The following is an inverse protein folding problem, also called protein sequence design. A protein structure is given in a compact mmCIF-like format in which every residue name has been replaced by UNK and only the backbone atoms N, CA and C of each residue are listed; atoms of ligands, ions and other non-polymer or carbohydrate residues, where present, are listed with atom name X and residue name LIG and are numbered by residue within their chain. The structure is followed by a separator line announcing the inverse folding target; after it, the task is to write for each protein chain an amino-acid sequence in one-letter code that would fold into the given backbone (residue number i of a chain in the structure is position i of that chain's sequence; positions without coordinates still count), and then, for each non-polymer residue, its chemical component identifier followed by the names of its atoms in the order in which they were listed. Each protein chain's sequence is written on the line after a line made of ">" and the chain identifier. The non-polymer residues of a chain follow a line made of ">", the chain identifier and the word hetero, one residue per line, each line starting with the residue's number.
data_IF_291750984268
#
_entry.id   IF_291750984268
#
_cell.length_a   1.000
_cell.length_b   1.000
_cell.length_c   1.000
_cell.angle_alpha   90.00
_cell.angle_beta   90.00
_cell.angle_gamma   90.00
#
_symmetry.space_group_name_H-M   'P 1'
#
loop_
_entity.id
_entity.type
_entity.pdbx_description
1 polymer ?
#
# COMPACT_ATOMS: atom_id res chain seq x y z
N UNK A 1 8.23 15.78 -47.84
CA UNK A 1 7.93 16.51 -46.36
C UNK A 1 7.15 17.00 -46.10
N UNK A 2 5.78 16.38 -44.83
CA UNK A 2 4.80 16.92 -44.42
C UNK A 2 4.71 17.87 -43.40
N UNK A 3 5.36 18.88 -44.08
CA UNK A 3 5.19 20.31 -43.12
C UNK A 3 4.95 20.75 -41.59
N UNK A 4 4.70 19.75 -41.18
CA UNK A 4 4.58 19.83 -39.98
C UNK A 4 5.91 20.02 -39.28
N UNK A 5 5.94 21.18 -37.82
CA UNK A 5 6.93 21.35 -36.81
C UNK A 5 7.27 20.58 -35.93
N UNK A 6 8.68 19.56 -35.72
CA UNK A 6 8.73 18.48 -35.34
C UNK A 6 8.83 18.33 -34.20
N UNK A 7 8.21 19.31 -33.00
CA UNK A 7 8.20 19.55 -31.63
C UNK A 7 6.95 19.16 -31.29
N UNK A 8 5.73 19.12 -32.16
CA UNK A 8 4.63 18.96 -31.81
C UNK A 8 3.92 17.59 -31.90
N UNK A 9 4.60 17.18 -32.59
CA UNK A 9 4.21 15.69 -32.84
C UNK A 9 4.84 14.54 -32.15
N UNK A 10 4.52 13.64 -32.25
CA UNK A 10 5.10 11.98 -32.10
C UNK A 10 4.42 11.03 -32.91
N UNK A 11 5.17 9.85 -32.99
CA UNK A 11 4.62 8.65 -33.52
C UNK A 11 4.20 7.53 -32.68
N UNK A 12 3.34 6.62 -32.82
CA UNK A 12 3.11 5.83 -31.67
C UNK A 12 3.20 4.17 -32.65
N UNK A 13 2.97 3.53 -32.26
CA UNK A 13 3.22 2.09 -32.97
C UNK A 13 1.45 1.52 -32.15
N UNK A 14 0.76 1.57 -33.01
CA UNK A 14 -0.45 0.74 -32.84
C UNK A 14 -0.64 -0.59 -32.39
N UNK A 15 -1.74 -1.39 -31.38
CA UNK A 15 -1.35 -2.50 -31.03
C UNK A 15 -2.55 -3.31 -31.72
N UNK A 16 -2.52 -4.57 -31.36
CA UNK A 16 -3.01 -4.96 -31.71
C UNK A 16 -4.54 -5.30 -31.52
N UNK A 17 -5.02 -4.29 -30.44
CA UNK A 17 -6.33 -3.68 -29.98
C UNK A 17 -6.84 -2.73 -30.49
N UNK A 18 -5.87 -1.93 -31.14
CA UNK A 18 -6.44 -0.78 -32.04
C UNK A 18 -6.43 0.48 -30.59
N UNK A 19 -5.01 0.22 -29.78
CA UNK A 19 -4.52 1.10 -29.25
C UNK A 19 -3.32 1.58 -29.56
N UNK A 20 -3.55 3.32 -29.06
CA UNK A 20 -1.95 3.70 -29.34
C UNK A 20 -0.82 3.18 -28.58
N UNK A 21 -0.01 2.20 -29.01
CA UNK A 21 1.17 2.06 -28.14
C UNK A 21 1.83 2.93 -27.31
N UNK A 22 3.53 2.67 -27.28
CA UNK A 22 4.04 3.71 -26.78
C UNK A 22 4.63 4.51 -27.67
N UNK A 23 5.08 5.60 -27.57
CA UNK A 23 5.98 6.80 -27.96
C UNK A 23 6.92 6.48 -28.84
N UNK A 24 7.35 6.09 -29.88
CA UNK A 24 8.53 6.26 -30.78
C UNK A 24 9.67 7.70 -30.31
N UNK A 25 10.70 7.14 -29.16
CA UNK A 25 11.57 8.38 -28.73
C UNK A 25 12.97 8.25 -29.51
N UNK A 26 13.46 7.19 -30.48
CA UNK A 26 14.32 7.01 -31.14
C UNK A 26 14.47 7.58 -32.12
N UNK A 27 15.08 9.10 -32.56
CA UNK A 27 14.96 9.43 -34.03
C UNK A 27 16.05 8.55 -35.09
N UNK A 28 17.18 8.07 -34.17
CA UNK A 28 18.43 7.73 -35.15
C UNK A 28 18.33 6.20 -35.31
N UNK A 29 17.43 5.21 -34.33
CA UNK A 29 17.36 4.04 -34.50
C UNK A 29 16.81 3.32 -36.04
N UNK A 30 16.98 2.43 -36.33
CA UNK A 30 16.49 2.09 -37.31
C UNK A 30 15.35 1.06 -37.00
N UNK A 31 14.49 0.94 -37.91
CA UNK A 31 13.09 0.53 -38.27
C UNK A 31 12.86 -0.73 -37.19
N UNK A 32 14.10 -1.46 -37.45
CA UNK A 32 13.67 -3.05 -36.84
C UNK A 32 14.45 -3.10 -35.38
N UNK A 33 14.97 -2.31 -34.98
CA UNK A 33 15.17 -1.72 -34.19
C UNK A 33 14.31 -1.25 -32.63
N UNK A 34 13.40 -0.75 -33.25
CA UNK A 34 12.09 -0.09 -32.64
C UNK A 34 11.30 -1.49 -33.23
N UNK A 35 11.54 -2.10 -33.28
CA UNK A 35 10.51 -3.62 -33.52
C UNK A 35 9.43 -3.32 -34.81
N UNK A 36 9.69 -2.27 -35.35
CA UNK A 36 8.53 -2.04 -36.68
C UNK A 36 8.83 -2.43 -38.22
N UNK A 37 8.17 -3.68 -38.07
CA UNK A 37 7.85 -4.34 -39.35
C UNK A 37 6.86 -3.84 -40.51
N UNK A 38 7.03 -4.27 -41.58
CA UNK A 38 6.28 -4.09 -42.94
C UNK A 38 4.61 -4.51 -42.25
N UNK A 39 3.93 -4.11 -42.92
CA UNK A 39 2.84 -3.95 -42.05
C UNK A 39 1.87 -3.31 -40.72
N UNK A 40 2.92 -3.77 -39.84
CA UNK A 40 2.86 -1.97 -39.12
C UNK A 40 1.74 -0.91 -39.27
N UNK A 41 1.07 -0.49 -38.10
CA UNK A 41 0.52 1.05 -38.33
C UNK A 41 0.94 1.71 -37.40
N UNK A 42 1.27 2.92 -37.97
CA UNK A 42 1.82 4.03 -37.32
C UNK A 42 0.74 5.46 -36.52
N UNK A 43 0.71 5.70 -35.72
CA UNK A 43 -0.52 6.74 -35.33
C UNK A 43 0.65 8.27 -35.15
N UNK A 44 0.15 9.00 -35.83
CA UNK A 44 0.51 10.70 -35.16
C UNK A 44 -0.06 11.46 -34.40
N UNK A 45 0.72 11.44 -33.55
CA UNK A 45 -0.28 12.44 -32.14
C UNK A 45 0.44 13.75 -31.53
N UNK A 46 -0.55 14.32 -31.90
CA UNK A 46 0.19 15.71 -31.07
C UNK A 46 -0.17 15.90 -29.51
N UNK A 47 1.45 16.45 -29.62
CA UNK A 47 1.84 17.00 -27.90
C UNK A 47 3.26 16.61 -27.64
N UNK A 48 4.24 17.11 -26.81
CA UNK A 48 5.65 16.64 -26.94
C UNK A 48 5.36 15.87 -25.77
N UNK A 49 6.24 15.10 -26.84
CA UNK A 49 7.14 13.87 -26.03
C UNK A 49 7.51 13.74 -24.72
N UNK A 50 6.93 12.76 -23.81
CA UNK A 50 7.13 13.06 -22.12
C UNK A 50 8.77 12.62 -22.02
N UNK A 51 9.29 13.63 -21.05
CA UNK A 51 11.07 14.05 -20.93
C UNK A 51 11.40 12.73 -21.39
N UNK A 52 12.67 13.02 -22.25
CA UNK A 52 13.13 11.17 -22.62
C UNK A 52 13.92 10.74 -21.20
N UNK A 53 12.95 9.56 -21.11
CA UNK A 53 12.93 8.83 -19.54
C UNK A 53 14.79 8.43 -20.48
N UNK A 54 15.37 8.84 -19.03
CA UNK A 54 16.85 8.27 -19.11
C UNK A 54 16.90 6.91 -19.05
N UNK A 55 18.41 6.63 -19.54
CA UNK A 55 18.42 5.48 -21.22
C UNK A 55 17.92 4.37 -20.56
N UNK A 56 16.98 3.73 -21.29
CA UNK A 56 15.73 2.48 -21.07
C UNK A 56 16.73 1.64 -19.97
N UNK A 57 16.22 1.53 -18.56
CA UNK A 57 17.32 0.60 -17.65
C UNK A 57 17.47 -0.88 -18.81
N UNK A 58 18.72 -0.92 -18.36
CA UNK A 58 19.50 -2.27 -19.56
C UNK A 58 18.24 -3.21 -19.00
N UNK A 59 17.98 -4.38 -19.62
CA UNK A 59 17.47 -5.45 -19.40
C UNK A 59 17.71 -6.25 -18.26
N UNK A 60 17.14 -6.98 -17.22
CA UNK A 60 17.88 -7.61 -15.97
C UNK A 60 17.94 -6.35 -15.11
N UNK A 61 17.83 -5.09 -15.32
CA UNK A 61 17.94 -4.19 -14.33
C UNK A 61 17.11 -3.50 -13.96
N UNK A 62 16.60 -2.85 -12.14
CA UNK A 62 15.65 -1.97 -12.08
C UNK A 62 16.21 -0.89 -11.70
N UNK A 63 15.35 0.18 -11.85
CA UNK A 63 15.45 1.65 -11.67
C UNK A 63 14.13 1.50 -10.22
N UNK A 64 15.13 2.01 -9.57
CA UNK A 64 13.89 1.36 -7.82
C UNK A 64 13.62 2.65 -6.47
N UNK A 65 12.76 3.34 -7.11
CA UNK A 65 12.97 4.42 -5.86
C UNK A 65 12.57 3.86 -4.36
N UNK A 66 14.00 4.76 -3.78
CA UNK A 66 13.98 4.02 -2.16
C UNK A 66 13.59 5.31 -1.43
N UNK A 67 12.98 4.43 -0.55
CA UNK A 67 12.05 5.61 0.82
C UNK A 67 12.27 5.09 2.07
N UNK A 68 12.84 5.90 2.87
CA UNK A 68 13.17 6.10 4.89
C UNK A 68 11.65 5.99 4.83
N UNK A 69 11.68 4.54 5.49
CA UNK A 69 10.01 4.46 6.39
C UNK A 69 10.36 4.96 7.78
N UNK A 70 9.98 5.73 8.85
CA UNK A 70 10.10 6.17 9.73
C UNK A 70 8.39 6.01 10.66
N UNK A 71 7.99 4.95 10.90
CA UNK A 71 6.71 4.34 11.95
C UNK A 71 6.35 5.62 12.75
N UNK A 72 5.08 6.57 12.51
CA UNK A 72 4.62 7.35 13.26
C UNK A 72 4.49 7.02 15.15
N UNK A 73 5.38 7.12 15.73
CA UNK A 73 5.05 6.72 17.43
C UNK A 73 6.47 7.39 17.71
N UNK A 74 6.04 7.92 19.17
CA UNK A 74 7.35 8.19 20.09
C UNK A 74 8.67 6.82 19.96
N UNK A 75 8.89 6.69 18.99
CA UNK A 75 10.06 5.58 19.11
C UNK A 75 11.16 6.24 20.12
N UNK A 76 10.82 5.83 21.58
CA UNK A 76 11.46 6.45 22.85
C UNK A 76 12.67 5.51 22.75
N UNK A 77 13.44 5.33 22.05
CA UNK A 77 15.05 5.18 22.29
C UNK A 77 16.10 5.53 22.02
N UNK A 78 15.46 6.37 20.16
CA UNK A 78 17.03 6.62 19.65
C UNK A 78 17.66 8.36 20.09
N UNK A 79 17.53 8.16 20.97
CA UNK A 79 18.66 10.28 21.64
C UNK A 79 19.89 9.58 20.82
N UNK A 80 20.21 10.91 20.26
CA UNK A 80 21.22 11.39 20.28
C UNK A 80 21.80 11.92 21.56
N UNK A 81 23.10 11.30 21.71
CA UNK A 81 24.06 12.13 22.91
C UNK A 81 24.19 13.47 22.45
N UNK A 82 23.38 14.65 22.71
CA UNK A 82 23.72 15.82 23.19
C UNK A 82 22.02 16.64 22.48
N UNK A 83 21.69 16.82 24.10
CA UNK A 83 21.16 18.32 24.50
C UNK A 83 20.24 17.70 25.31
N UNK A 84 20.33 17.90 27.08
CA UNK A 84 19.64 18.01 27.48
C UNK A 84 19.35 19.33 27.62
N UNK A 85 17.67 19.94 27.78
CA UNK A 85 16.99 21.19 28.34
C UNK A 85 15.99 21.26 26.83
N UNK A 86 14.89 21.06 27.01
CA UNK A 86 13.77 22.15 26.56
C UNK A 86 12.43 21.20 26.74
N UNK A 87 11.81 21.92 27.54
CA UNK A 87 10.52 21.79 28.55
C UNK A 87 9.41 21.64 27.50
N UNK A 88 8.91 20.49 27.82
CA UNK A 88 7.63 20.26 27.15
C UNK A 88 6.26 21.82 26.80
N UNK A 89 6.35 22.18 25.91
CA UNK A 89 4.89 23.05 25.40
C UNK A 89 4.28 22.32 24.99
N UNK A 90 2.73 22.78 25.63
CA UNK A 90 1.25 22.26 25.07
C UNK A 90 0.74 22.80 24.43
N UNK A 91 -0.31 22.39 23.52
CA UNK A 91 -1.14 22.87 22.74
C UNK A 91 -0.28 23.73 21.12
N UNK A 92 -0.29 22.40 20.39
CA UNK A 92 -0.61 22.70 18.64
C UNK A 92 -1.81 21.50 18.38
N UNK A 93 -2.25 21.88 17.89
CA UNK A 93 -3.57 21.08 17.32
C UNK A 93 -2.82 20.22 15.99
N UNK A 94 -2.37 18.69 16.69
CA UNK A 94 -2.16 17.64 15.67
C UNK A 94 -2.54 17.37 14.85
N UNK A 95 -2.15 17.32 13.33
CA UNK A 95 -2.39 16.88 12.30
C UNK A 95 -2.77 15.23 12.87
N UNK A 96 -4.24 15.14 11.77
CA UNK A 96 -5.34 14.08 12.63
C UNK A 96 -4.91 12.69 11.80
N UNK A 97 -3.37 12.65 11.25
CA UNK A 97 -2.39 12.25 10.07
C UNK A 97 -1.59 12.15 10.80
N UNK A 98 -1.04 11.38 12.10
CA UNK A 98 0.59 11.16 12.66
C UNK A 98 1.20 10.40 11.21
N UNK A 99 1.17 10.90 10.29
CA UNK A 99 1.33 10.70 8.83
C UNK A 99 2.70 9.72 9.17
N UNK A 100 2.92 8.74 8.20
CA UNK A 100 4.29 7.24 8.35
C UNK A 100 5.22 8.92 7.42
N UNK A 101 6.48 8.80 8.46
CA UNK A 101 7.25 9.79 7.58
C UNK A 101 8.11 9.01 6.57
N UNK A 102 7.57 8.99 5.35
CA UNK A 102 8.55 8.52 4.53
C UNK A 102 9.58 9.61 3.61
N UNK A 103 10.76 9.75 3.60
CA UNK A 103 12.00 10.30 3.30
C UNK A 103 12.15 9.69 2.32
N UNK A 104 12.12 10.40 0.94
CA UNK A 104 12.91 10.26 -0.19
C UNK A 104 14.46 9.88 0.19
N UNK A 105 14.95 8.75 -0.27
CA UNK A 105 16.24 8.33 -0.35
C UNK A 105 17.10 9.11 -1.69
N UNK A 106 16.48 8.41 -2.47
CA UNK A 106 17.01 8.47 -4.01
C UNK A 106 16.42 7.06 -5.14
N UNK A 107 16.75 6.72 -6.07
CA UNK A 107 16.59 6.44 -7.13
C UNK A 107 18.15 5.03 -7.29
N UNK A 108 17.94 3.64 -6.95
CA UNK A 108 19.09 3.04 -7.31
C UNK A 108 18.95 2.08 -8.65
N UNK A 109 19.86 2.10 -9.55
CA UNK A 109 19.90 1.39 -10.02
C UNK A 109 20.26 -0.21 -10.04
N UNK A 110 19.90 -1.07 -10.39
CA UNK A 110 20.07 -2.57 -9.30
C UNK A 110 19.58 -3.54 -9.93
N UNK A 111 20.46 -4.61 -10.67
CA UNK A 111 20.91 -5.65 -11.18
C UNK A 111 19.46 -6.82 -10.43
N UNK A 112 18.38 -7.15 -11.31
CA UNK A 112 17.23 -8.53 -11.04
C UNK A 112 18.12 -9.46 -10.39
N UNK A 113 18.94 -10.11 -10.52
CA UNK A 113 19.92 -10.91 -9.94
C UNK A 113 20.31 -10.47 -8.66
N UNK A 114 20.52 -9.36 -8.26
CA UNK A 114 21.43 -8.83 -6.67
C UNK A 114 20.22 -9.60 -5.84
N UNK A 115 21.01 -9.70 -4.69
CA UNK A 115 20.29 -9.86 -3.30
C UNK A 115 19.51 -8.80 -2.61
N UNK A 116 18.26 -9.54 -1.56
CA UNK A 116 17.97 -8.35 -0.60
C UNK A 116 18.63 -7.57 0.14
N UNK A 117 20.07 -8.46 0.17
CA UNK A 117 21.08 -8.07 1.63
C UNK A 117 21.92 -6.87 0.68
N UNK A 118 21.92 -7.10 -0.44
CA UNK A 118 22.75 -5.96 -1.51
C UNK A 118 22.26 -4.96 -1.64
N UNK A 119 20.92 -5.10 -2.28
CA UNK A 119 19.68 -3.99 -2.28
C UNK A 119 19.89 -2.75 -1.21
N UNK A 120 19.95 -3.55 0.36
CA UNK A 120 19.77 -3.01 1.20
C UNK A 120 21.08 -2.24 1.36
N UNK A 121 22.12 -3.13 1.48
CA UNK A 121 23.45 -2.49 1.46
C UNK A 121 23.60 -1.19 0.53
N UNK A 122 23.02 -1.14 -0.89
CA UNK A 122 23.80 -0.12 -1.45
C UNK A 122 22.82 0.91 -1.43
N UNK A 123 21.59 1.14 -0.67
CA UNK A 123 20.25 2.27 -0.17
C UNK A 123 20.79 2.36 1.40
N UNK A 124 22.03 1.98 1.90
CA UNK A 124 22.84 2.42 3.31
C UNK A 124 23.84 3.46 2.59
N UNK A 125 24.10 3.55 1.52
CA UNK A 125 24.92 4.20 0.64
C UNK A 125 24.48 5.48 0.34
N UNK A 126 23.12 5.36 -0.45
CA UNK A 126 22.40 6.41 -0.42
C UNK A 126 22.12 7.73 1.07
N UNK A 127 22.59 7.26 2.13
CA UNK A 127 22.39 7.78 3.50
C UNK A 127 23.30 8.38 3.74
N UNK A 128 24.27 9.25 2.99
CA UNK A 128 25.45 9.73 3.87
C UNK A 128 25.27 11.18 4.88
N UNK A 129 24.37 11.57 4.84
CA UNK A 129 23.84 12.51 6.09
C UNK A 129 22.63 12.07 7.47
N UNK A 130 22.37 10.66 7.71
CA UNK A 130 21.43 10.17 8.57
C UNK A 130 22.43 9.89 9.86
N UNK A 131 21.84 10.67 11.02
CA UNK A 131 22.10 10.76 12.29
C UNK A 131 21.72 9.19 12.51
N UNK A 132 21.00 7.95 11.95
CA UNK A 132 21.34 6.76 12.34
C UNK A 132 22.61 6.11 11.59
N UNK A 133 22.97 5.37 12.71
CA UNK A 133 24.02 4.25 12.61
C UNK A 133 23.41 3.18 12.12
N UNK A 134 23.69 2.78 10.81
CA UNK A 134 22.93 1.32 10.82
C UNK A 134 23.67 0.61 10.36
N UNK A 135 24.19 -0.70 11.48
CA UNK A 135 25.06 -1.97 11.36
C UNK A 135 25.56 -2.20 10.66
N UNK A 136 24.63 -2.54 10.06
CA UNK A 136 24.45 -3.65 8.82
C UNK A 136 23.33 -3.80 8.21
N UNK A 137 22.84 -4.39 7.03
CA UNK A 137 21.97 -4.64 6.47
C UNK A 137 20.79 -5.36 7.29
N UNK A 138 21.01 -6.21 7.78
CA UNK A 138 20.30 -6.88 8.64
C UNK A 138 19.32 -6.13 9.38
N UNK A 139 19.79 -5.09 9.85
CA UNK A 139 18.71 -4.16 11.13
C UNK A 139 17.79 -3.08 10.39
N UNK A 140 17.63 -4.20 8.71
CA UNK A 140 16.70 -2.85 7.81
C UNK A 140 15.73 -3.92 7.25
N UNK A 141 14.32 -3.82 7.41
CA UNK A 141 13.61 -4.39 6.69
C UNK A 141 13.04 -3.58 5.17
N UNK A 142 12.86 -4.42 4.32
CA UNK A 142 12.30 -4.22 2.79
C UNK A 142 11.36 -4.35 2.74
N UNK A 143 10.73 -2.95 2.38
CA UNK A 143 9.08 -3.34 2.06
C UNK A 143 8.73 -2.77 0.54
N UNK A 144 7.97 -3.57 -0.15
CA UNK A 144 7.58 -2.94 -1.61
C UNK A 144 5.95 -1.84 -1.20
N UNK A 145 6.09 -0.60 -1.76
CA UNK A 145 5.41 0.78 -1.43
C UNK A 145 3.99 0.05 -2.92
N UNK A 146 2.73 -0.06 -2.02
CA UNK A 146 1.22 0.95 -2.74
C UNK A 146 1.42 1.76 -2.52
N UNK A 147 0.45 3.08 -3.30
CA UNK A 147 -0.52 3.67 -2.81
C UNK A 147 0.42 4.66 -1.65
N UNK A 148 2.17 4.88 -1.24
CA UNK A 148 2.53 5.09 -0.58
C UNK A 148 2.43 4.74 0.85
N UNK A 149 2.42 3.25 0.82
CA UNK A 149 1.96 2.38 2.44
C UNK A 149 2.91 0.99 1.99
N UNK A 150 3.34 0.84 2.89
CA UNK A 150 3.95 -0.60 3.05
C UNK A 150 3.00 -1.51 2.36
N UNK A 151 3.69 -2.58 1.70
CA UNK A 151 2.86 -3.37 0.98
C UNK A 151 2.73 -4.73 1.29
N UNK A 152 4.11 -5.16 0.95
CA UNK A 152 4.60 -6.43 1.11
C UNK A 152 6.12 -6.83 1.45
N UNK A 153 6.74 -7.12 2.49
CA UNK A 153 8.09 -7.58 3.14
C UNK A 153 9.01 -8.38 1.98
N UNK A 154 10.16 -8.05 1.21
CA UNK A 154 11.02 -8.14 0.76
C UNK A 154 11.92 -9.35 1.93
N UNK A 155 11.76 -10.79 2.08
CA UNK A 155 11.97 -11.62 3.14
C UNK A 155 13.49 -12.07 2.39
N UNK A 156 14.11 -12.81 3.47
CA UNK A 156 15.60 -13.69 3.04
C UNK A 156 16.45 -12.99 2.33
N UNK A 157 17.17 -12.43 3.32
CA UNK A 157 18.35 -11.52 2.81
C UNK A 157 19.39 -12.25 1.48
N UNK A 158 19.64 -13.82 1.38
CA UNK A 158 19.85 -13.90 0.59
C UNK A 158 18.86 -13.95 -1.10
N UNK A 159 17.96 -14.14 -1.10
CA UNK A 159 17.13 -14.20 -2.01
C UNK A 159 17.12 -13.33 -3.03
N UNK A 160 17.05 -13.68 -4.49
CA UNK A 160 17.43 -12.49 -5.78
C UNK A 160 16.01 -11.58 -5.99
N UNK A 161 16.62 -10.89 -6.28
CA UNK A 161 15.23 -10.10 -6.58
C UNK A 161 14.11 -9.79 -7.63
N UNK A 162 14.64 -10.89 -8.99
CA UNK A 162 13.74 -11.36 -9.81
C UNK A 162 12.72 -12.30 -9.40
N UNK A 163 12.92 -12.73 -8.29
CA UNK A 163 12.14 -13.79 -7.83
C UNK A 163 10.75 -12.93 -6.94
N UNK A 164 11.12 -11.88 -6.92
CA UNK A 164 9.84 -11.35 -6.00
C UNK A 164 9.34 -10.68 -6.82
N UNK A 165 9.30 -10.58 -8.50
CA UNK A 165 8.96 -10.30 -9.57
C UNK A 165 8.60 -8.28 -9.83
N UNK A 166 9.66 -7.92 -9.18
CA UNK A 166 9.05 -6.80 -8.87
C UNK A 166 9.15 -5.90 -10.21
N UNK A 167 7.67 -4.83 -10.14
CA UNK A 167 7.77 -4.32 -12.03
C UNK A 167 9.07 -2.78 -11.54
N UNK A 168 8.94 -3.13 -12.93
CA UNK A 168 9.56 -1.89 -13.51
C UNK A 168 9.34 -0.16 -12.41
N UNK A 169 7.94 -0.15 -11.91
CA UNK A 169 7.59 1.02 -11.37
C UNK A 169 7.12 0.66 -9.23
N UNK A 170 8.01 -0.07 -8.94
CA UNK A 170 7.97 -0.87 -7.79
C UNK A 170 8.57 0.19 -7.07
N UNK A 171 8.34 0.47 -5.69
CA UNK A 171 9.08 1.35 -5.00
C UNK A 171 9.19 0.60 -3.57
N UNK A 172 10.41 1.00 -3.32
CA UNK A 172 10.69 0.11 -2.05
C UNK A 172 10.97 1.16 -0.63
N UNK A 173 10.47 0.69 0.45
CA UNK A 173 10.88 1.42 1.87
C UNK A 173 11.34 0.78 2.23
N UNK A 174 12.44 1.30 3.36
CA UNK A 174 13.46 0.21 4.10
C UNK A 174 13.13 1.28 5.55
N UNK A 175 12.56 0.31 6.74
CA UNK A 175 12.39 0.82 8.06
C UNK A 175 13.46 -0.03 8.59
N UNK A 176 14.14 0.89 9.83
CA UNK A 176 15.07 0.54 10.79
C UNK A 176 14.53 -0.29 11.83
N UNK A 177 15.44 -1.13 12.04
CA UNK A 177 15.02 -2.21 12.95
C UNK A 177 16.14 -2.15 14.31
N UNK A 178 15.40 -2.53 15.70
CA UNK A 178 16.30 -2.29 16.76
C UNK A 178 17.21 -3.41 16.97
N UNK A 179 17.00 -4.83 16.16
CA UNK A 179 16.99 -5.77 15.91
C UNK A 179 17.46 -6.33 14.66
N UNK A 180 18.61 -7.08 14.12
CA UNK A 180 19.01 -7.60 13.40
C UNK A 180 17.96 -8.79 12.99
N UNK A 181 16.97 -8.85 11.78
CA UNK A 181 15.82 -9.51 10.97
C UNK A 181 16.56 -10.79 10.37
N UNK A 182 15.81 -11.89 10.41
CA UNK A 182 15.46 -12.80 9.92
C UNK A 182 14.48 -13.41 9.93
N UNK A 183 13.45 -13.58 9.11
CA UNK A 183 12.30 -13.87 9.22
C UNK A 183 12.32 -15.08 7.97
N UNK A 184 11.89 -16.30 8.50
CA UNK A 184 11.29 -17.57 8.10
C UNK A 184 10.37 -16.94 6.72
N UNK A 185 9.88 -18.40 6.02
CA UNK A 185 8.98 -18.17 4.93
C UNK A 185 7.75 -18.26 5.95
N UNK A 186 7.52 -18.48 6.67
CA UNK A 186 5.83 -18.68 7.35
C UNK A 186 5.67 -17.62 8.74
N UNK A 187 6.83 -16.90 8.46
CA UNK A 187 6.41 -15.99 9.73
C UNK A 187 5.89 -14.75 9.14
N UNK A 188 4.73 -14.05 10.22
CA UNK A 188 4.26 -12.86 9.75
C UNK A 188 4.68 -11.82 10.74
N UNK A 189 4.65 -10.95 10.17
CA UNK A 189 5.04 -9.47 10.94
C UNK A 189 3.99 -8.69 11.42
N UNK A 190 3.10 -8.91 12.24
CA UNK A 190 2.14 -8.05 12.88
C UNK A 190 2.61 -6.47 13.69
N UNK A 191 1.76 -5.63 13.32
CA UNK A 191 1.97 -4.34 14.22
C UNK A 191 0.95 -4.36 15.25
N UNK A 192 1.46 -4.82 16.56
CA UNK A 192 0.91 -4.97 17.79
C UNK A 192 0.74 -3.46 18.63
N UNK A 193 -0.35 -3.39 19.28
CA UNK A 193 -0.97 -1.88 20.36
C UNK A 193 -1.70 -2.71 21.53
N UNK A 194 -1.09 -2.56 22.39
CA UNK A 194 -1.60 -2.52 24.06
C UNK A 194 -2.52 -1.48 24.34
N UNK A 195 -4.09 -1.92 24.57
CA UNK A 195 -4.63 -0.92 24.69
C UNK A 195 -4.39 0.12 26.25
N UNK A 196 -4.61 1.04 26.63
CA UNK A 196 -4.37 1.60 27.61
C UNK A 196 -5.30 1.74 28.79
N UNK A 197 -5.18 0.93 29.88
CA UNK A 197 -6.17 1.56 30.71
C UNK A 197 -7.07 2.54 30.77
N UNK A 198 -8.19 2.53 31.10
CA UNK A 198 -9.17 3.44 31.39
C UNK A 198 -9.10 4.75 30.18
N UNK A 199 -8.99 4.32 28.99
CA UNK A 199 -8.74 5.64 27.67
C UNK A 199 -8.64 5.24 26.43
N UNK A 200 -9.18 5.29 25.78
CA UNK A 200 -10.03 5.01 24.42
C UNK A 200 -8.87 5.73 23.28
N UNK A 201 -7.66 5.34 23.78
CA UNK A 201 -6.07 4.95 23.24
C UNK A 201 -4.90 3.63 23.12
N UNK A 202 -4.13 3.67 22.67
CA UNK A 202 -3.09 2.29 22.65
C UNK A 202 -1.83 3.09 22.51
N UNK A 203 -1.05 1.87 23.54
CA UNK A 203 0.36 2.14 23.18
C UNK A 203 1.10 2.65 21.71
N UNK A 204 2.02 2.79 21.82
CA UNK A 204 2.83 2.33 19.92
C UNK A 204 2.88 1.40 19.80
N UNK A 205 3.27 1.02 18.21
CA UNK A 205 3.19 -0.67 17.90
C UNK A 205 4.74 -0.87 18.12
N UNK A 206 4.61 -2.53 18.68
CA UNK A 206 5.78 -3.10 18.66
C UNK A 206 5.32 -4.12 17.81
N UNK A 207 6.18 -4.42 16.67
CA UNK A 207 6.05 -5.90 16.07
C UNK A 207 6.05 -7.24 16.55
N UNK A 208 5.00 -7.51 16.61
CA UNK A 208 5.33 -9.01 16.40
C UNK A 208 5.25 -10.31 15.53
N UNK A 209 6.31 -10.82 15.76
CA UNK A 209 6.54 -12.33 14.50
C UNK A 209 5.94 -12.83 15.03
N UNK A 210 4.58 -13.42 14.07
CA UNK A 210 4.15 -14.89 14.61
C UNK A 210 4.58 -16.28 13.02
N UNK A 211 4.69 -16.98 13.64
CA UNK A 211 5.17 -18.22 12.84
C UNK A 211 3.56 -18.95 12.22
N UNK A 212 3.34 -19.25 11.23
CA UNK A 212 2.20 -19.65 10.41
C UNK A 212 2.42 -20.87 10.22
N UNK A 213 3.26 -21.62 9.81
CA UNK A 213 3.47 -22.83 9.94
C UNK A 213 2.61 -23.95 10.47
N UNK A 214 2.22 -23.61 12.03
CA UNK A 214 0.93 -24.02 12.61
C UNK A 214 -0.38 -23.91 12.26
N UNK A 215 -0.85 -23.30 11.28
CA UNK A 215 -1.65 -22.31 10.68
C UNK A 215 -2.03 -20.87 10.95
N UNK A 216 -3.00 -20.58 10.10
CA UNK A 216 -3.37 -19.02 10.18
C UNK A 216 -4.98 -19.35 11.19
N UNK A 217 -5.03 -19.81 12.40
CA UNK A 217 -5.97 -19.38 12.85
C UNK A 217 -5.96 -18.22 14.13
N UNK A 218 -7.10 -18.21 14.59
CA UNK A 218 -7.61 -17.41 15.62
C UNK A 218 -7.13 -17.86 17.01
N UNK A 219 -6.46 -19.08 17.11
CA UNK A 219 -6.04 -19.42 18.37
C UNK A 219 -4.48 -19.52 18.25
N UNK A 220 -4.37 -19.71 17.20
CA UNK A 220 -2.35 -19.95 16.82
C UNK A 220 -2.01 -18.38 17.40
N UNK A 221 -2.84 -17.35 17.00
CA UNK A 221 -2.68 -15.85 17.32
C UNK A 221 -2.95 -15.91 18.50
N UNK A 222 -3.73 -16.00 19.28
CA UNK A 222 -4.12 -15.60 20.42
C UNK A 222 -3.34 -15.91 21.08
N UNK A 223 -2.80 -17.46 21.24
CA UNK A 223 -1.55 -18.32 22.16
C UNK A 223 -0.36 -17.36 21.99
N UNK A 224 0.41 -16.92 20.46
CA UNK A 224 1.45 -15.88 20.32
C UNK A 224 1.02 -14.80 21.03
N UNK A 225 0.21 -13.99 20.69
CA UNK A 225 -0.25 -12.94 21.39
C UNK A 225 -0.21 -13.33 22.94
N UNK A 226 -0.73 -13.90 23.66
CA UNK A 226 -0.91 -14.29 25.04
C UNK A 226 0.87 -14.00 25.10
N UNK A 227 1.75 -14.71 24.76
CA UNK A 227 3.17 -15.21 24.84
C UNK A 227 3.38 -14.21 25.03
N UNK A 228 3.72 -13.06 23.69
CA UNK A 228 4.13 -11.98 23.65
C UNK A 228 3.77 -10.97 24.67
N UNK A 229 2.45 -10.77 25.25
CA UNK A 229 2.77 -9.87 26.17
C UNK A 229 2.46 -10.18 28.00
N UNK A 230 2.64 -11.56 27.74
CA UNK A 230 3.02 -12.74 28.95
C UNK A 230 1.25 -12.50 29.99
N UNK A 231 0.51 -12.89 29.41
CA UNK A 231 -1.07 -12.78 29.57
C UNK A 231 -1.44 -13.89 29.28
N UNK A 232 -2.54 -14.91 30.14
CA UNK A 232 -3.08 -15.80 30.38
C UNK A 232 -4.01 -15.52 28.87
N UNK A 233 -4.31 -16.99 28.03
CA UNK A 233 -5.29 -16.76 26.53
C UNK A 233 -6.64 -15.84 26.84
N UNK A 234 -7.37 -16.70 27.92
CA UNK A 234 -8.20 -16.33 28.21
C UNK A 234 -8.70 -15.14 28.86
N UNK A 235 -7.59 -14.39 28.97
CA UNK A 235 -7.54 -12.79 29.40
C UNK A 235 -6.78 -11.94 28.50
N UNK A 236 -7.20 -12.00 27.09
CA UNK A 236 -6.82 -11.15 26.29
C UNK A 236 -8.23 -11.51 25.14
N UNK A 237 -8.33 -10.53 24.29
CA UNK A 237 -8.79 -9.84 22.80
C UNK A 237 -7.80 -9.17 22.10
N UNK A 238 -8.30 -9.72 20.60
CA UNK A 238 -7.62 -8.75 19.43
C UNK A 238 -8.47 -8.24 18.88
N UNK A 239 -8.11 -7.29 18.03
CA UNK A 239 -8.96 -6.86 16.97
C UNK A 239 -7.77 -6.52 15.61
N UNK A 240 -8.26 -6.83 14.64
CA UNK A 240 -7.76 -6.25 13.66
C UNK A 240 -8.19 -4.39 13.15
N UNK A 241 -7.06 -3.91 13.39
CA UNK A 241 -7.24 -2.50 12.22
C UNK A 241 -7.81 -2.20 11.15
N UNK A 242 -8.57 -1.35 10.73
CA UNK A 242 -8.77 -1.37 9.03
C UNK A 242 -8.49 0.18 8.92
N UNK A 243 -7.47 1.24 8.49
CA UNK A 243 -7.30 2.60 8.85
C UNK A 243 -8.07 3.25 7.59
N UNK A 244 -8.23 2.70 6.30
CA UNK A 244 -9.36 2.77 5.79
C UNK A 244 -10.63 3.35 5.70
N UNK A 245 -11.40 2.76 7.15
CA UNK A 245 -12.52 2.89 7.34
C UNK A 245 -12.62 3.38 9.26
N UNK A 246 -11.17 3.40 9.38
CA UNK A 246 -11.10 3.38 10.91
C UNK A 246 -12.06 2.39 12.00
N UNK A 247 -11.51 1.33 11.55
CA UNK A 247 -12.75 0.26 11.96
C UNK A 247 -11.92 -0.51 12.74
N UNK A 248 -11.96 -1.09 13.82
CA UNK A 248 -11.73 -2.51 14.50
C UNK A 248 -12.63 -3.20 14.13
N UNK A 249 -12.13 -4.74 14.03
CA UNK A 249 -12.31 -6.09 13.79
C UNK A 249 -11.83 -7.00 14.74
N UNK A 250 -12.71 -7.32 15.63
CA UNK A 250 -12.63 -8.30 17.09
C UNK A 250 -12.39 -9.58 15.89
N UNK A 251 -10.91 -10.20 16.64
CA UNK A 251 -10.65 -11.64 16.11
C UNK A 251 -11.46 -12.77 17.33
N UNK A 252 -12.70 -13.28 16.82
CA UNK A 252 -13.31 -14.40 17.87
C UNK A 252 -12.67 -15.24 17.09
N UNK A 253 -12.21 -16.13 18.50
CA UNK A 253 -12.26 -17.59 17.82
C UNK A 253 -13.10 -18.58 18.45
N UNK A 254 -13.75 -19.20 17.07
CA UNK A 254 -14.97 -19.48 16.94
C UNK A 254 -15.26 -20.86 17.95
N UNK A 255 -14.90 -20.64 19.50
CA UNK A 255 -15.17 -21.44 19.93
C UNK A 255 -16.13 -21.04 21.39
N UNK A 256 -16.73 -20.17 20.92
CA UNK A 256 -18.17 -19.61 22.14
C UNK A 256 -18.74 -20.16 21.36
N UNK A 257 -20.04 -20.78 21.18
CA UNK A 257 -21.52 -21.38 20.94
C UNK A 257 -21.84 -22.63 20.21
N UNK A 258 -21.48 -24.18 20.59
CA UNK A 258 -22.58 -25.03 20.37
C UNK A 258 -23.77 -24.42 20.27
N UNK A 259 -24.27 -23.83 19.13
CA UNK A 259 -25.53 -23.60 18.76
C UNK A 259 -26.08 -23.81 17.62
N UNK A 260 -25.84 -25.37 17.63
CA UNK A 260 -27.12 -25.56 16.40
C UNK A 260 -27.77 -24.88 15.27
N UNK A 261 -26.73 -25.12 14.18
CA UNK A 261 -27.23 -25.44 12.63
C UNK A 261 -26.23 -25.36 11.80
N UNK A 262 -26.80 -26.86 11.26
CA UNK A 262 -25.38 -27.47 10.29
C UNK A 262 -25.21 -25.82 9.33
N UNK A 263 -23.90 -25.40 9.32
CA UNK A 263 -23.69 -24.19 8.70
C UNK A 263 -22.11 -24.74 8.35
N UNK A 264 -21.86 -25.01 7.06
CA UNK A 264 -20.27 -25.48 6.47
C UNK A 264 -19.25 -25.12 7.26
N UNK A 265 -18.40 -25.70 7.59
CA UNK A 265 -17.27 -25.24 8.53
C UNK A 265 -16.20 -24.37 7.72
N UNK A 266 -16.82 -22.95 7.92
CA UNK A 266 -16.09 -22.21 7.32
C UNK A 266 -14.86 -21.88 7.89
N UNK A 267 -13.68 -22.22 7.33
CA UNK A 267 -12.18 -23.12 7.61
C UNK A 267 -11.62 -21.45 8.31
N UNK A 268 -11.19 -21.78 9.73
CA UNK A 268 -10.80 -20.87 10.56
C UNK A 268 -9.64 -20.41 10.28
N UNK A 269 -9.00 -19.48 8.89
CA UNK A 269 -8.59 -18.74 8.16
C UNK A 269 -8.27 -17.73 8.31
N UNK A 270 -7.10 -16.98 8.99
CA UNK A 270 -7.26 -15.43 9.12
C UNK A 270 -6.95 -14.86 8.03
N UNK A 271 -5.92 -15.30 6.54
CA UNK A 271 -6.01 -14.90 5.53
C UNK A 271 -7.26 -14.89 4.73
N UNK A 272 -8.26 -15.35 4.84
CA UNK A 272 -9.44 -14.83 4.21
C UNK A 272 -10.56 -13.87 4.95
N UNK A 273 -11.27 -13.98 4.37
CA UNK A 273 -12.29 -12.82 4.86
C UNK A 273 -13.14 -13.55 6.08
N UNK A 274 -13.78 -12.36 6.75
CA UNK A 274 -13.66 -11.17 6.98
C UNK A 274 -12.45 -10.11 7.27
N UNK A 275 -10.99 -11.04 7.85
CA UNK A 275 -9.90 -10.54 8.17
C UNK A 275 -8.63 -10.43 7.46
N UNK A 276 -8.43 -10.83 6.07
CA UNK A 276 -7.69 -10.69 4.82
C UNK A 276 -6.37 -10.11 6.01
N UNK A 277 -6.12 -10.88 7.01
CA UNK A 277 -4.56 -10.36 7.92
C UNK A 277 -3.01 -11.32 6.83
N UNK A 278 -2.84 -9.89 7.12
CA UNK A 278 -1.10 -9.99 6.13
C UNK A 278 -0.03 -9.01 6.76
N UNK A 279 1.55 -9.43 6.55
CA UNK A 279 2.39 -8.23 7.13
C UNK A 279 1.68 -7.33 7.22
N UNK A 280 2.52 -6.57 8.24
CA UNK A 280 2.48 -5.21 8.70
C UNK A 280 0.72 -4.93 9.31
N UNK A 281 -0.01 -5.47 8.79
CA UNK A 281 -1.34 -5.25 9.28
C UNK A 281 -1.13 -4.99 10.96
N UNK A 282 -1.84 -4.17 11.45
CA UNK A 282 -2.60 -3.38 12.65
C UNK A 282 -3.39 -4.79 13.52
N UNK A 283 -3.02 -5.16 14.87
CA UNK A 283 -3.86 -5.77 15.68
C UNK A 283 -3.84 -5.05 17.48
N UNK A 284 -4.55 -4.49 17.69
CA UNK A 284 -4.90 -3.99 18.92
C UNK A 284 -5.22 -5.35 19.85
N UNK A 285 -4.51 -5.17 21.07
CA UNK A 285 -4.42 -6.17 21.77
C UNK A 285 -4.99 -5.44 23.22
N UNK A 286 -6.26 -5.92 23.84
CA UNK A 286 -7.19 -5.80 25.02
C UNK A 286 -6.73 -6.82 26.46
N UNK A 287 -6.43 -6.31 27.55
CA UNK A 287 -6.12 -7.49 28.76
C UNK A 287 -7.36 -7.18 29.67
N UNK A 288 -7.87 -8.58 29.62
CA UNK A 288 -9.50 -8.61 30.15
C UNK A 288 -9.00 -8.59 31.72
N UNK A 289 -7.83 -8.94 32.16
CA UNK A 289 -7.71 -8.45 33.69
C UNK A 289 -7.58 -6.86 34.44
N UNK A 290 -7.84 -6.34 33.28
CA UNK A 290 -7.76 -4.73 33.45
C UNK A 290 -9.50 -4.15 32.98
N UNK A 291 -9.61 -4.24 31.70
CA UNK A 291 -11.06 -3.91 31.30
C UNK A 291 -11.67 -4.85 30.38
N UNK A 292 -13.06 -5.22 30.81
CA UNK A 292 -13.64 -6.08 30.05
C UNK A 292 -14.87 -5.06 28.85
N UNK A 293 -14.46 -4.20 28.39
CA UNK A 293 -15.33 -3.78 27.38
C UNK A 293 -15.04 -4.10 25.75
N UNK A 294 -16.26 -4.48 25.04
CA UNK A 294 -15.96 -4.44 23.62
C UNK A 294 -15.34 -3.52 22.79
N UNK A 295 -15.77 -2.40 23.23
CA UNK A 295 -14.96 -1.23 22.32
C UNK A 295 -13.75 -1.28 21.79
N UNK A 296 -13.18 -1.52 20.95
CA UNK A 296 -11.86 -1.35 20.41
C UNK A 296 -11.18 -0.02 20.13
N UNK A 297 -12.63 1.16 19.33
CA UNK A 297 -12.12 2.37 18.84
C UNK A 297 -11.00 3.03 20.10
N UNK A 298 -10.96 4.13 19.26
CA UNK A 298 -10.24 5.36 19.61
C UNK A 298 -10.86 6.62 18.93
N UNK A 299 -10.31 7.73 19.53
CA UNK A 299 -11.30 9.33 19.31
C UNK A 299 -10.78 9.73 18.33
N UNK A 300 -9.41 8.85 17.80
CA UNK A 300 -9.12 9.59 16.64
C UNK A 300 -10.17 9.16 15.14
N UNK A 301 -10.36 7.52 16.02
CA UNK A 301 -11.41 6.87 14.63
C UNK A 301 -12.18 7.54 14.95
N UNK A 302 -13.36 7.84 15.66
CA UNK A 302 -13.98 8.65 15.60
C UNK A 302 -14.37 10.33 14.47
N UNK A 303 -13.41 11.08 14.64
CA UNK A 303 -12.71 11.75 14.31
C UNK A 303 -12.30 11.62 12.14
N UNK A 304 -11.44 10.63 12.39
CA UNK A 304 -11.71 9.53 10.54
C UNK A 304 -12.91 9.54 10.51
N UNK A 305 -13.95 8.70 10.93
CA UNK A 305 -14.90 8.17 10.14
C UNK A 305 -15.89 9.99 10.47
N UNK A 306 -15.98 10.94 10.77
CA UNK A 306 -16.38 11.91 10.73
C UNK A 306 -15.82 12.60 9.61
N UNK A 307 -15.13 13.30 9.88
CA UNK A 307 -14.14 13.56 8.55
C UNK A 307 -14.43 13.09 6.97
N UNK A 308 -14.55 11.62 7.20
CA UNK A 308 -15.57 10.71 5.85
C UNK A 308 -16.79 10.70 5.59
N UNK A 309 -17.51 11.07 6.06
CA UNK A 309 -18.62 11.67 6.20
C UNK A 309 -18.97 13.17 5.52
N UNK A 310 -18.02 13.75 6.08
CA UNK A 310 -18.58 15.10 5.72
C UNK A 310 -17.69 15.55 4.12
N UNK A 311 -16.60 14.91 3.84
CA UNK A 311 -16.41 14.63 2.36
C UNK A 311 -17.33 14.36 1.60
N UNK A 312 -17.90 13.03 1.95
CA UNK A 312 -18.87 12.16 1.04
C UNK A 312 -20.20 13.12 1.09
N UNK A 313 -20.56 14.11 2.24
CA UNK A 313 -21.55 14.86 1.92
C UNK A 313 -21.21 16.39 1.05
N UNK A 314 -19.67 16.72 1.11
CA UNK A 314 -19.45 17.72 0.11
C UNK A 314 -19.51 17.73 -0.97
N UNK A 315 -18.90 16.22 -1.55
CA UNK A 315 -18.91 15.56 -2.88
C UNK A 315 -20.65 15.83 -3.39
N UNK A 316 -21.47 15.26 -2.26
CA UNK A 316 -22.62 15.00 -2.98
C UNK A 316 -23.49 16.56 -3.35
N UNK A 317 -23.36 17.32 -2.20
CA UNK A 317 -23.20 18.98 -2.44
C UNK A 317 -22.92 19.57 -4.15
N UNK A 318 -21.43 18.78 -4.31
CA UNK A 318 -21.23 19.66 -5.87
C UNK A 318 -21.78 18.71 -6.89
N UNK A 319 -22.49 17.53 -6.81
CA UNK A 319 -23.29 17.00 -7.59
C UNK A 319 -24.39 17.33 -7.51
N UNK A 320 -25.28 17.99 -6.51
CA UNK A 320 -26.63 18.38 -7.01
C UNK A 320 -26.35 19.69 -7.72
N UNK A 321 -25.50 20.33 -7.58
CA UNK A 321 -25.12 21.88 -8.18
C UNK A 321 -24.94 21.57 -9.64
N UNK A 322 -24.49 20.40 -10.17
CA UNK A 322 -24.26 20.44 -11.63
C UNK A 322 -25.96 19.34 -12.12
N UNK A 323 -26.83 20.62 -12.10
CA UNK A 323 -28.00 19.97 -13.04
C UNK A 323 -27.84 21.08 -13.93
N UNK A 324 -27.88 20.47 -15.34
CA UNK A 324 -27.87 21.56 -16.87
C UNK A 324 -29.28 22.08 -16.52
N UNK A 325 -29.21 22.76 -16.80
CA UNK A 325 -30.66 23.85 -17.28
C UNK A 325 -30.96 23.57 -18.53
N UNK A 326 -32.21 22.90 -18.80
CA UNK A 326 -32.82 22.45 -20.15
C UNK A 326 -34.39 22.89 -19.86
N UNK A 327 -35.21 24.37 -19.72
CA UNK A 327 -36.38 24.87 -20.14
C UNK A 327 -37.08 24.28 -21.32
N UNK A 328 -38.12 23.54 -21.53
CA UNK A 328 -39.14 23.31 -22.29
C UNK A 328 -38.69 23.05 -23.39
N UNK A 329 -39.66 22.07 -24.24
CA UNK A 329 -40.76 22.05 -25.07
C UNK A 329 -41.60 20.45 -25.45
N UNK A 330 -42.46 21.06 -25.63
CA UNK A 330 -44.16 20.00 -25.24
C UNK A 330 -43.77 18.78 -26.04
N UNK A 331 -44.69 17.35 -26.14
CA UNK A 331 -45.73 17.22 -26.94
C UNK A 331 -45.60 15.11 -27.22
N UNK A 332 -46.76 14.82 -26.10
CA UNK A 332 -47.62 13.31 -26.66
C UNK A 332 -47.05 12.26 -26.40
N UNK A 333 -47.65 11.61 -25.42
CA UNK A 333 -47.64 9.98 -24.85
C UNK A 333 -48.15 9.33 -26.17
N UNK A 334 -47.45 7.99 -26.32
CA UNK A 334 -48.85 6.54 -26.35
C UNK A 334 -47.61 5.32 -26.29
N UNK A 335 -47.81 4.12 -26.10
CA UNK A 335 -46.63 3.27 -25.66
C UNK A 335 -46.85 1.92 -26.51
N UNK A 336 -45.68 1.03 -26.83
CA UNK A 336 -45.83 0.00 -27.02
C UNK A 336 -44.37 -0.56 -27.59
N UNK A 337 -44.51 -1.75 -26.81
CA UNK A 337 -43.77 -3.18 -26.88
C UNK A 337 -42.52 -3.70 -27.15
N UNK A 338 -41.88 -4.61 -26.80
CA UNK A 338 -40.58 -5.03 -26.83
C UNK A 338 -39.70 -5.64 -28.12
N UNK A 339 -38.61 -5.59 -28.54
CA UNK A 339 -37.92 -5.84 -29.79
C UNK A 339 -36.56 -6.16 -29.14
N UNK A 340 -35.89 -7.29 -29.38
CA UNK A 340 -34.59 -7.69 -29.11
C UNK A 340 -33.67 -7.44 -30.14
N UNK A 341 -32.11 -7.19 -29.45
CA UNK A 341 -31.03 -6.29 -29.72
C UNK A 341 -30.51 -6.63 -31.85
N UNK A 342 -30.27 -4.85 -31.97
CA UNK A 342 -29.59 -5.03 -32.82
C UNK A 342 -28.40 -4.39 -32.78
N UNK A 343 -27.48 -4.74 -32.96
CA UNK A 343 -25.93 -3.84 -32.94
C UNK A 343 -25.59 -3.22 -34.56
N UNK A 344 -25.55 -1.63 -34.31
CA UNK A 344 -25.06 -1.40 -35.52
C UNK A 344 -23.72 -0.25 -34.83
N UNK A 345 -22.55 -1.22 -35.40
CA UNK A 345 -21.47 0.04 -36.22
C UNK A 345 -21.81 0.92 -37.20
N UNK A 346 -20.98 2.18 -36.88
CA UNK A 346 -19.74 2.89 -36.84
C UNK A 346 -20.06 4.38 -36.88
N UNK A 347 -18.77 5.24 -36.85
CA UNK A 347 -18.09 5.82 -37.89
C UNK A 347 -16.97 6.70 -36.95
N UNK A 348 -15.88 6.64 -37.60
CA UNK A 348 -14.40 7.94 -37.28
C UNK A 348 -14.64 8.78 -38.20
N UNK A 349 -14.07 9.91 -38.55
CA UNK A 349 -13.35 10.83 -39.62
C UNK A 349 -12.88 11.79 -38.45
N UNK A 350 -11.41 11.94 -38.84
CA UNK A 350 -10.60 12.38 -37.85
C UNK A 350 -10.48 14.03 -38.77
N UNK A 351 -10.04 14.94 -38.16
CA UNK A 351 -9.85 16.30 -39.04
C UNK A 351 -8.30 17.12 -38.14
#
# INVERSE_FOLDING_TARGET
>A
KSGLPGDTWHLRKMDWCYEAGEPLCEEDAALREVAIRSGDTLLLIEGKLPPPMLPATPPGFLRVPVWWYQPGGPTGHWKSPVRMNSTPSPDAPGDPHREVSLRFLGDLEISEDTTVAELKAQAMTLSPSSELVIPSPAFLRAWTMEGQRPSRILRANQQQLKEYKLGRKTEICLEPLEKEENLGPHDVVLRTQMRLPGERAYTPCVDLVWDTARGWTASSLRQRVAYFCSLPVEKIEIAKYFPEKFEWLPISSWNQQLTKRKKKKKQDNLQGAPYYLKDGDTIGIKNLLVEDDEDFSTVRDDLGKETQKQLALGKKSQEALRVPSSDLFSGARIPSRPRAPEASLSIHVGS
#
